data_IF_059467156156
#
_entry.id   IF_059467156156
#
_cell.length_a   1.000
_cell.length_b   1.000
_cell.length_c   1.000
_cell.angle_alpha   90.00
_cell.angle_beta   90.00
_cell.angle_gamma   90.00
#
_symmetry.space_group_name_H-M   'P 1'
#
loop_
_entity.id
_entity.type
_entity.pdbx_description
1 polymer ?
#
# COMPACT_ATOMS: atom_id res chain seq x y z
N UNK A 1 52.28 41.93 -51.29
CA UNK A 1 51.60 42.98 -51.52
C UNK A 1 50.67 42.74 -52.80
N UNK A 2 49.02 43.29 -52.56
CA UNK A 2 48.50 43.63 -51.18
C UNK A 2 47.06 43.09 -51.49
N UNK A 3 46.39 42.70 -50.58
CA UNK A 3 44.98 42.58 -50.30
C UNK A 3 43.80 43.05 -51.02
N UNK A 4 42.79 41.78 -51.12
CA UNK A 4 41.76 41.60 -50.53
C UNK A 4 40.34 42.85 -50.05
N UNK A 5 39.32 42.51 -51.01
CA UNK A 5 38.21 42.48 -50.25
C UNK A 5 36.88 41.93 -50.52
N UNK A 6 36.20 40.80 -50.07
CA UNK A 6 34.52 40.09 -50.42
C UNK A 6 33.75 41.10 -49.92
N UNK A 7 32.83 40.68 -50.51
CA UNK A 7 31.42 40.65 -50.15
C UNK A 7 30.59 40.19 -50.65
N UNK A 8 28.87 39.11 -49.99
CA UNK A 8 27.91 39.29 -50.40
C UNK A 8 27.38 37.34 -50.55
N UNK A 9 26.45 37.10 -49.55
CA UNK A 9 25.63 36.31 -49.19
C UNK A 9 25.13 35.48 -51.26
N UNK A 10 24.22 33.83 -50.87
CA UNK A 10 23.61 33.73 -50.23
C UNK A 10 23.49 31.75 -49.89
N UNK A 11 22.86 31.70 -49.03
CA UNK A 11 22.26 30.04 -49.22
C UNK A 11 22.84 28.88 -48.80
N UNK A 12 22.38 28.21 -48.04
CA UNK A 12 22.29 26.82 -47.79
C UNK A 12 21.29 25.77 -47.60
N UNK A 13 21.35 25.01 -48.97
CA UNK A 13 20.44 23.51 -48.37
C UNK A 13 21.41 22.97 -47.82
N UNK A 14 20.48 22.15 -46.83
CA UNK A 14 21.27 20.84 -46.43
C UNK A 14 20.11 19.77 -45.61
N UNK A 15 19.62 18.57 -46.09
CA UNK A 15 18.82 17.82 -46.27
C UNK A 15 19.35 16.86 -44.60
N UNK A 16 18.88 16.32 -44.12
CA UNK A 16 18.67 15.50 -43.08
C UNK A 16 17.55 14.35 -43.04
N UNK A 17 18.17 13.42 -43.00
CA UNK A 17 17.29 12.11 -42.82
C UNK A 17 16.99 11.83 -41.32
N UNK A 18 15.64 11.60 -40.89
CA UNK A 18 15.87 11.08 -39.87
C UNK A 18 15.17 9.78 -39.79
N UNK A 19 16.30 9.21 -39.00
CA UNK A 19 15.98 7.79 -38.73
C UNK A 19 15.09 7.51 -37.73
N UNK A 20 13.84 7.00 -37.53
CA UNK A 20 12.81 6.74 -36.42
C UNK A 20 13.53 5.39 -35.81
N UNK A 21 14.38 5.08 -34.79
CA UNK A 21 14.44 4.40 -33.76
C UNK A 21 13.53 4.21 -32.67
N UNK A 22 12.91 3.01 -33.04
CA UNK A 22 11.83 2.47 -31.96
C UNK A 22 12.80 1.88 -30.60
N UNK A 23 13.11 2.64 -29.82
CA UNK A 23 13.56 2.47 -28.09
C UNK A 23 12.82 1.44 -28.34
N UNK A 24 12.81 -0.06 -27.49
CA UNK A 24 12.42 -0.91 -26.69
C UNK A 24 13.26 -0.90 -25.63
N UNK A 25 12.63 -0.05 -24.38
CA UNK A 25 13.15 -0.31 -23.47
C UNK A 25 13.51 -1.18 -22.43
N UNK A 26 14.49 -2.56 -22.50
CA UNK A 26 14.91 -3.31 -21.70
C UNK A 26 15.91 -2.93 -20.90
N UNK A 27 15.83 -2.55 -19.36
CA UNK A 27 15.76 -1.86 -18.32
C UNK A 27 16.84 -3.16 -18.32
N UNK A 28 18.08 -3.39 -18.76
CA UNK A 28 18.69 -4.03 -18.35
C UNK A 28 20.36 -2.92 -17.26
N UNK A 29 19.89 -2.61 -16.31
CA UNK A 29 20.20 -1.78 -15.04
C UNK A 29 22.04 -2.61 -15.08
N UNK A 30 22.82 -0.93 -15.18
CA UNK A 30 24.28 -1.17 -15.32
C UNK A 30 24.85 -1.97 -13.80
N UNK A 31 25.41 -2.73 -13.59
CA UNK A 31 25.85 -3.14 -12.05
C UNK A 31 26.88 -2.14 -11.75
N UNK A 32 26.46 -1.39 -10.23
CA UNK A 32 26.78 -0.51 -9.33
C UNK A 32 26.29 0.52 -8.79
N UNK A 33 24.94 0.73 -9.50
CA UNK A 33 24.16 2.10 -8.63
C UNK A 33 24.15 1.37 -7.25
N UNK A 34 24.85 2.03 -6.05
CA UNK A 34 23.75 2.08 -5.02
C UNK A 34 22.31 2.41 -4.81
N UNK A 35 21.55 1.81 -5.36
CA UNK A 35 19.97 2.01 -5.10
C UNK A 35 19.29 1.96 -4.16
N UNK A 36 18.80 3.02 -3.49
CA UNK A 36 18.06 3.45 -1.95
C UNK A 36 16.81 2.70 -2.41
N UNK A 37 16.21 1.53 -1.51
CA UNK A 37 14.96 1.46 -1.83
C UNK A 37 13.53 2.50 -2.15
N UNK A 38 13.28 2.06 -2.99
CA UNK A 38 11.37 2.41 -3.52
C UNK A 38 10.50 1.46 -3.63
N UNK A 39 9.30 2.10 -3.43
CA UNK A 39 8.44 1.02 -3.65
C UNK A 39 8.53 0.03 -4.85
N UNK A 40 8.39 0.75 -5.82
CA UNK A 40 8.30 0.10 -7.23
C UNK A 40 6.69 0.12 -7.47
N UNK A 41 6.37 -1.07 -7.68
CA UNK A 41 4.73 -1.54 -7.83
C UNK A 41 4.28 -1.46 -6.46
N UNK A 42 3.13 -1.01 -6.36
CA UNK A 42 2.31 -1.35 -4.98
C UNK A 42 2.50 -2.76 -4.41
N UNK A 43 2.82 -2.58 -2.90
CA UNK A 43 2.40 -3.74 -2.31
C UNK A 43 0.88 -4.71 -1.99
N UNK A 44 1.08 -5.60 -2.46
CA UNK A 44 -0.32 -6.47 -2.41
C UNK A 44 0.79 -7.87 -1.46
N UNK A 45 0.60 -8.07 -0.51
CA UNK A 45 1.17 -8.95 1.08
C UNK A 45 -0.30 -9.86 1.38
N UNK A 46 0.46 -10.86 2.01
CA UNK A 46 -0.38 -11.47 3.54
C UNK A 46 0.55 -11.21 4.39
N UNK A 47 -0.08 -11.76 5.68
CA UNK A 47 0.62 -11.78 6.88
C UNK A 47 0.35 -13.53 7.39
N UNK A 48 1.59 -13.88 7.23
CA UNK A 48 1.81 -15.58 7.41
C UNK A 48 1.37 -16.67 6.43
N UNK A 49 1.82 -17.57 5.17
CA UNK A 49 1.50 -18.64 4.88
C UNK A 49 2.27 -19.62 4.95
N UNK A 50 1.72 -20.48 3.63
CA UNK A 50 2.40 -22.02 3.76
C UNK A 50 3.65 -21.66 2.72
N UNK A 51 4.66 -22.78 3.01
CA UNK A 51 6.08 -22.83 2.96
C UNK A 51 5.93 -22.32 0.66
N UNK A 52 7.26 -21.81 0.55
CA UNK A 52 7.04 -21.56 -0.92
C UNK A 52 7.02 -22.49 -2.05
N UNK A 53 6.52 -23.16 -2.04
CA UNK A 53 6.87 -24.28 -3.29
C UNK A 53 5.88 -23.45 -4.58
N UNK A 54 6.43 -24.64 -5.77
CA UNK A 54 6.24 -23.50 -6.97
C UNK A 54 4.74 -23.74 -6.92
N UNK A 55 3.88 -24.69 -6.99
CA UNK A 55 2.31 -24.45 -6.34
C UNK A 55 2.03 -23.06 -5.67
N UNK A 56 2.60 -23.45 -4.61
CA UNK A 56 2.17 -21.62 -3.81
C UNK A 56 2.32 -20.99 -4.58
N UNK A 57 3.50 -20.78 -5.21
CA UNK A 57 4.15 -19.26 -5.83
C UNK A 57 3.14 -19.03 -7.12
N UNK A 58 2.74 -20.17 -7.49
CA UNK A 58 1.33 -19.97 -8.83
C UNK A 58 0.24 -19.50 -8.48
N UNK A 59 -0.17 -19.87 -7.12
CA UNK A 59 -1.10 -19.32 -6.61
C UNK A 59 -1.17 -18.34 -6.15
N UNK A 60 -0.02 -17.92 -5.63
CA UNK A 60 -0.18 -16.48 -5.27
C UNK A 60 0.32 -15.41 -6.24
N UNK A 61 0.83 -15.90 -7.43
CA UNK A 61 0.71 -14.77 -8.28
C UNK A 61 -0.88 -14.51 -9.19
N UNK A 62 -0.84 -16.04 -9.17
CA UNK A 62 -2.86 -15.93 -10.00
C UNK A 62 -3.59 -15.07 -9.25
N UNK A 63 -3.41 -15.23 -7.68
CA UNK A 63 -4.28 -14.59 -6.52
C UNK A 63 -3.90 -13.07 -6.79
N UNK A 64 -2.82 -12.33 -7.61
CA UNK A 64 -2.52 -10.99 -7.76
C UNK A 64 -1.44 -10.46 -6.69
N UNK A 65 -1.11 -11.64 -5.56
CA UNK A 65 0.32 -11.16 -4.84
C UNK A 65 1.13 -10.81 -5.31
N UNK A 66 2.03 -9.47 -5.08
CA UNK A 66 3.09 -9.23 -5.69
C UNK A 66 4.16 -9.29 -4.79
N UNK A 67 4.67 -9.81 -3.22
CA UNK A 67 5.30 -9.78 -2.49
C UNK A 67 5.06 -11.10 -1.29
N UNK A 68 5.68 -11.87 -1.28
CA UNK A 68 5.57 -13.54 -0.77
C UNK A 68 6.56 -13.54 1.09
N UNK A 69 6.21 -14.34 1.24
CA UNK A 69 7.05 -14.72 2.46
C UNK A 69 8.13 -15.63 1.94
N UNK A 70 9.20 -15.55 1.94
CA UNK A 70 10.12 -16.71 1.74
C UNK A 70 11.10 -16.92 2.75
N UNK A 71 11.84 -18.24 2.91
CA UNK A 71 13.44 -18.30 3.35
C UNK A 71 14.65 -18.46 2.56
N UNK A 72 15.34 -18.24 2.79
CA UNK A 72 16.87 -17.77 1.89
C UNK A 72 16.53 -19.45 0.40
N UNK A 73 16.30 -20.12 1.02
CA UNK A 73 16.07 -21.31 0.11
C UNK A 73 14.88 -21.17 -0.93
N UNK A 74 14.31 -20.71 -0.77
CA UNK A 74 13.12 -20.23 -1.42
C UNK A 74 12.84 -18.50 -2.59
N UNK A 75 13.74 -18.36 -2.54
CA UNK A 75 14.27 -16.86 -3.30
C UNK A 75 13.87 -17.43 -4.46
N UNK A 76 14.89 -18.39 -5.07
CA UNK A 76 14.71 -18.94 -6.89
C UNK A 76 13.04 -19.24 -7.20
N UNK A 77 12.17 -19.81 -5.93
CA UNK A 77 10.66 -20.35 -6.96
C UNK A 77 10.26 -18.91 -6.84
N UNK A 78 10.05 -17.48 -6.13
CA UNK A 78 9.73 -16.28 -5.58
C UNK A 78 10.33 -15.78 -7.30
N UNK A 79 11.55 -15.72 -7.58
CA UNK A 79 11.78 -15.27 -8.41
C UNK A 79 11.25 -15.60 -10.28
N UNK A 80 11.13 -17.41 -9.89
CA UNK A 80 10.72 -18.02 -11.24
C UNK A 80 9.06 -17.90 -11.43
N UNK A 81 8.27 -17.55 -10.67
CA UNK A 81 6.84 -16.90 -10.55
C UNK A 81 6.97 -15.44 -10.53
N UNK A 82 7.52 -14.79 -10.77
CA UNK A 82 7.66 -12.96 -10.78
C UNK A 82 7.47 -12.44 -9.96
N UNK A 83 7.64 -13.06 -8.46
CA UNK A 83 7.23 -12.52 -7.28
C UNK A 83 8.47 -12.18 -6.36
N UNK A 84 7.72 -10.48 -5.66
CA UNK A 84 9.56 -10.27 -4.25
C UNK A 84 9.02 -11.09 -3.69
N UNK A 85 10.18 -11.31 -2.90
CA UNK A 85 10.06 -11.94 -1.46
C UNK A 85 10.46 -10.99 -0.22
N UNK A 86 9.94 -11.41 0.42
CA UNK A 86 9.90 -10.71 2.22
C UNK A 86 10.71 -11.83 2.86
N UNK A 87 11.79 -11.86 3.18
CA UNK A 87 12.98 -12.42 3.26
C UNK A 87 12.77 -13.13 4.96
N UNK A 88 12.54 -13.61 5.82
CA UNK A 88 12.30 -14.03 6.63
C UNK A 88 13.58 -15.28 7.36
N UNK A 89 14.18 -14.57 8.54
CA UNK A 89 16.00 -15.63 9.21
C UNK A 89 15.61 -15.70 10.68
N UNK A 90 16.02 -16.15 11.19
CA UNK A 90 16.30 -16.20 12.83
C UNK A 90 17.63 -15.41 13.10
N UNK A 91 18.46 -15.04 12.21
CA UNK A 91 19.36 -14.39 12.40
C UNK A 91 19.35 -12.68 11.96
N UNK A 92 18.12 -12.37 11.17
CA UNK A 92 17.50 -10.98 11.41
C UNK A 92 16.78 -10.48 12.63
N UNK A 93 17.69 -10.32 13.82
CA UNK A 93 17.35 -9.45 14.98
C UNK A 93 18.14 -9.11 15.22
N UNK A 94 17.92 -8.55 16.70
CA UNK A 94 18.56 -6.96 17.63
C UNK A 94 19.63 -8.21 18.12
N UNK A 95 19.65 -9.12 18.51
CA UNK A 95 20.30 -9.70 19.24
C UNK A 95 21.62 -10.65 18.56
N UNK A 96 21.17 -10.59 17.11
CA UNK A 96 22.70 -11.02 16.09
C UNK A 96 23.69 -10.00 16.11
N UNK A 97 23.09 -8.79 16.57
CA UNK A 97 24.40 -7.47 17.00
C UNK A 97 25.35 -7.43 17.63
N UNK A 98 24.67 -8.00 19.15
CA UNK A 98 25.64 -8.14 20.33
C UNK A 98 26.42 -9.25 20.40
N UNK A 99 26.66 -10.33 19.45
CA UNK A 99 27.87 -10.92 19.47
C UNK A 99 28.73 -11.01 18.18
N UNK A 100 29.91 -11.22 17.86
CA UNK A 100 30.55 -10.48 17.12
C UNK A 100 30.25 -12.30 15.99
N UNK A 101 30.10 -13.52 16.17
CA UNK A 101 29.86 -14.88 15.53
C UNK A 101 28.48 -14.54 15.31
N UNK A 102 27.80 -13.95 15.49
CA UNK A 102 26.13 -14.01 14.84
C UNK A 102 25.84 -12.73 14.23
N UNK A 103 26.68 -11.56 14.10
CA UNK A 103 27.16 -10.40 13.43
C UNK A 103 27.88 -10.65 11.88
N UNK A 104 28.59 -11.60 12.18
CA UNK A 104 29.32 -12.42 10.71
C UNK A 104 28.64 -13.00 9.72
N UNK A 105 27.49 -14.00 11.34
CA UNK A 105 26.50 -14.97 10.05
C UNK A 105 25.24 -13.92 9.14
N UNK A 106 24.86 -12.82 10.00
CA UNK A 106 23.96 -12.18 9.44
C UNK A 106 24.62 -11.26 8.32
N UNK A 107 25.79 -10.62 8.38
CA UNK A 107 26.71 -9.98 7.19
C UNK A 107 26.80 -11.27 6.03
N UNK A 108 27.10 -12.34 6.59
CA UNK A 108 27.11 -13.54 5.29
C UNK A 108 25.81 -13.31 4.61
N UNK A 109 24.80 -13.66 5.63
CA UNK A 109 23.05 -14.16 5.17
C UNK A 109 23.07 -12.82 3.81
N UNK A 110 23.15 -11.79 4.19
CA UNK A 110 22.92 -10.06 3.69
C UNK A 110 23.81 -10.27 2.43
N UNK A 111 24.60 -10.69 2.33
CA UNK A 111 26.06 -10.93 1.68
C UNK A 111 25.38 -11.78 0.10
N UNK A 112 24.73 -12.74 0.63
CA UNK A 112 24.36 -14.05 -0.44
C UNK A 112 22.89 -13.37 -0.78
N UNK A 113 21.84 -12.53 -0.01
CA UNK A 113 20.95 -12.59 -0.40
C UNK A 113 20.85 -11.12 -1.03
N UNK A 114 21.53 -10.34 -0.96
CA UNK A 114 21.05 -8.86 -1.09
C UNK A 114 21.46 -8.85 -2.56
N UNK A 115 21.75 -9.46 -3.63
CA UNK A 115 21.87 -9.64 -4.94
C UNK A 115 20.77 -10.44 -5.95
N UNK A 116 20.01 -11.06 -5.43
CA UNK A 116 18.77 -11.90 -5.75
C UNK A 116 17.72 -11.31 -6.03
N UNK A 117 17.30 -11.53 -8.06
CA UNK A 117 16.41 -10.52 -8.39
C UNK A 117 15.01 -11.00 -7.76
N UNK A 118 14.91 -11.65 -6.88
CA UNK A 118 13.20 -11.44 -6.13
C UNK A 118 13.25 -10.74 -4.74
N UNK A 119 14.74 -10.37 -4.21
CA UNK A 119 14.86 -9.75 -2.73
C UNK A 119 14.04 -8.59 -2.69
N UNK A 120 13.64 -8.32 -1.98
CA UNK A 120 12.74 -6.58 -1.90
C UNK A 120 12.62 -6.32 -0.24
N UNK A 121 12.58 -7.39 0.43
CA UNK A 121 12.48 -6.65 1.94
C UNK A 121 12.97 -7.78 2.95
N UNK A 122 13.79 -7.36 4.31
CA UNK A 122 13.89 -8.49 5.34
C UNK A 122 12.56 -8.04 6.44
N UNK A 123 11.48 -9.30 6.97
CA UNK A 123 10.97 -9.12 8.11
C UNK A 123 11.71 -8.94 8.92
N UNK A 124 11.41 -8.29 10.14
CA UNK A 124 12.00 -8.17 11.22
C UNK A 124 11.40 -9.23 12.46
N UNK A 125 10.42 -8.13 12.21
CA UNK A 125 9.27 -8.27 13.69
C UNK A 125 7.79 -7.95 13.61
N UNK A 126 6.84 -8.66 14.30
CA UNK A 126 5.71 -7.97 14.07
C UNK A 126 5.55 -7.07 15.56
N UNK A 127 4.36 -6.53 15.36
CA UNK A 127 4.15 -5.66 16.50
C UNK A 127 5.07 -5.40 17.77
N UNK A 128 6.03 -4.43 17.53
CA UNK A 128 6.88 -4.09 18.86
C UNK A 128 6.40 -3.08 19.30
N UNK A 129 6.68 -3.06 20.94
CA UNK A 129 6.56 -2.21 21.69
C UNK A 129 7.42 -1.71 21.82
N UNK A 130 7.46 0.03 21.97
CA UNK A 130 8.25 1.04 21.44
C UNK A 130 9.56 0.74 23.00
N UNK A 131 9.88 0.29 23.36
CA UNK A 131 10.76 0.10 24.14
C UNK A 131 11.93 -1.25 23.30
N UNK A 132 11.38 -1.71 22.23
CA UNK A 132 12.33 -2.56 21.84
C UNK A 132 12.81 -1.67 20.34
N UNK A 133 12.02 -0.41 20.22
CA UNK A 133 12.75 0.56 19.02
C UNK A 133 14.26 0.65 18.75
N UNK A 134 15.01 1.43 20.08
CA UNK A 134 16.18 1.78 19.68
C UNK A 134 17.25 0.53 19.31
N UNK A 135 16.83 -0.80 19.60
CA UNK A 135 17.32 -1.91 19.11
C UNK A 135 17.10 -2.30 17.84
N UNK A 136 16.01 -1.89 17.14
CA UNK A 136 15.22 -2.13 15.83
C UNK A 136 15.77 -0.94 15.01
N UNK A 137 16.16 0.07 15.31
CA UNK A 137 17.01 1.36 14.88
C UNK A 137 18.44 0.77 14.72
N UNK A 138 18.90 0.19 15.39
CA UNK A 138 20.40 -0.41 15.27
C UNK A 138 20.54 -1.26 14.37
N UNK A 139 18.99 -2.13 14.27
CA UNK A 139 18.91 -3.03 13.18
C UNK A 139 19.08 -2.90 11.83
N UNK A 140 18.08 -1.58 11.74
CA UNK A 140 17.11 -1.45 10.51
C UNK A 140 18.57 -0.34 9.70
N UNK A 141 19.45 0.34 10.82
CA UNK A 141 20.53 1.12 10.20
C UNK A 141 21.68 0.31 9.70
N UNK A 142 21.77 -1.11 10.63
CA UNK A 142 22.90 -1.50 9.95
C UNK A 142 22.50 -2.78 9.13
N UNK A 143 21.10 -3.39 8.71
CA UNK A 143 20.77 -3.24 7.40
C UNK A 143 20.76 -2.35 5.81
N UNK A 144 20.25 -1.06 6.20
CA UNK A 144 20.59 0.17 5.21
C UNK A 144 22.08 0.18 4.98
N UNK A 145 22.83 0.03 6.08
CA UNK A 145 24.72 0.30 5.35
C UNK A 145 24.61 -0.18 4.04
N UNK A 146 24.50 -2.23 4.53
CA UNK A 146 24.74 -3.12 3.47
C UNK A 146 24.20 -3.40 2.70
N UNK A 147 22.78 -2.76 2.45
CA UNK A 147 21.76 -3.31 1.16
C UNK A 147 20.66 -2.35 1.42
N UNK A 148 21.31 -1.12 0.93
CA UNK A 148 20.01 0.28 0.89
C UNK A 148 19.60 -0.39 -0.02
N UNK A 149 19.13 -1.22 -1.04
CA UNK A 149 18.59 -1.26 -2.12
C UNK A 149 17.05 -2.24 -1.30
N UNK A 150 17.31 -3.11 -0.38
CA UNK A 150 16.08 -3.37 0.26
C UNK A 150 15.40 -3.26 1.44
N UNK A 151 14.25 -2.95 2.09
CA UNK A 151 13.86 -2.49 2.89
C UNK A 151 13.70 -3.14 4.23
N UNK A 152 13.72 -3.03 5.55
CA UNK A 152 13.46 -3.77 6.75
C UNK A 152 12.00 -3.15 7.19
N UNK A 153 11.34 -4.23 7.28
CA UNK A 153 9.78 -4.19 6.98
C UNK A 153 9.36 -4.58 8.66
N UNK A 154 8.75 -3.98 9.65
CA UNK A 154 8.29 -3.92 10.77
C UNK A 154 6.82 -3.50 10.13
N UNK A 155 5.86 -3.95 11.27
CA UNK A 155 4.40 -3.75 11.11
C UNK A 155 4.34 -3.62 12.92
N UNK A 156 3.31 -2.50 13.05
CA UNK A 156 3.02 -1.69 14.26
C UNK A 156 1.52 -2.26 15.13
N UNK A 157 1.59 -1.86 16.47
CA UNK A 157 0.07 -2.05 16.83
C UNK A 157 -0.92 -1.23 16.17
N UNK A 158 -2.39 -1.48 16.11
CA UNK A 158 -3.40 -1.06 16.10
C UNK A 158 -3.82 0.34 17.55
N UNK A 159 -4.27 1.22 17.11
CA UNK A 159 -5.18 2.22 17.97
C UNK A 159 -5.84 0.99 19.38
N UNK A 160 -6.09 0.15 18.91
CA UNK A 160 -7.01 -0.42 20.31
C UNK A 160 -5.66 -1.02 21.08
N UNK A 161 -4.59 -1.78 20.76
CA UNK A 161 -3.51 -1.80 21.52
C UNK A 161 -3.18 -1.23 23.07
N UNK A 162 -3.23 -1.92 24.07
CA UNK A 162 -3.37 -0.90 25.01
C UNK A 162 -1.72 -0.37 25.90
N UNK A 163 -1.38 1.23 26.66
CA UNK A 163 -0.73 1.33 27.05
C UNK A 163 1.01 0.81 27.14
N UNK A 164 0.94 -0.20 28.14
CA UNK A 164 1.67 -1.21 28.18
C UNK A 164 2.58 -2.29 26.80
N UNK A 165 1.50 -2.49 25.63
CA UNK A 165 1.54 -3.07 24.23
C UNK A 165 2.53 -2.40 23.57
N UNK A 166 1.87 -0.62 23.65
CA UNK A 166 2.70 0.07 22.94
C UNK A 166 3.82 1.29 23.81
N UNK A 167 4.00 0.67 24.83
CA UNK A 167 5.25 1.14 25.13
C UNK A 167 5.51 2.62 25.64
N UNK A 168 4.22 3.26 25.80
CA UNK A 168 3.48 4.28 25.71
C UNK A 168 2.38 4.92 26.85
N UNK A 169 2.43 5.89 27.54
CA UNK A 169 0.93 6.27 28.34
C UNK A 169 0.26 7.80 27.47
N UNK A 170 -1.22 7.16 27.70
CA UNK A 170 -2.40 8.37 27.63
C UNK A 170 -3.49 7.50 27.33
N UNK A 171 -3.98 8.66 26.99
CA UNK A 171 -5.59 7.94 26.00
C UNK A 171 -4.93 7.61 24.39
N UNK A 172 -5.97 6.87 23.95
CA UNK A 172 -5.70 5.81 22.91
C UNK A 172 -4.87 7.26 21.83
N UNK A 173 -5.69 8.60 21.79
CA UNK A 173 -4.67 8.85 20.56
C UNK A 173 -3.32 9.66 21.14
N UNK A 174 -3.25 10.39 22.30
CA UNK A 174 -2.05 10.42 22.83
C UNK A 174 -1.01 9.40 22.70
N UNK A 175 -1.41 8.42 23.66
CA UNK A 175 -0.35 6.91 23.63
C UNK A 175 0.06 6.59 21.85
N UNK A 176 -0.92 6.35 21.09
CA UNK A 176 -0.49 6.13 19.43
C UNK A 176 -0.04 6.73 18.97
N UNK A 177 -0.32 8.51 19.39
CA UNK A 177 0.77 9.28 18.57
C UNK A 177 2.11 9.14 18.99
N UNK A 178 2.76 8.94 20.13
CA UNK A 178 3.47 9.04 20.47
C UNK A 178 4.52 7.79 20.41
N UNK A 179 3.08 6.67 19.67
CA UNK A 179 4.13 5.34 19.80
C UNK A 179 4.76 5.48 18.23
N UNK A 180 3.95 5.97 17.15
CA UNK A 180 4.52 6.26 15.82
C UNK A 180 5.39 7.57 15.75
N UNK A 181 5.30 8.13 16.49
CA UNK A 181 6.81 9.94 16.42
C UNK A 181 7.74 8.67 16.80
N UNK A 182 7.98 8.18 18.10
CA UNK A 182 8.94 7.13 18.40
C UNK A 182 9.32 6.24 17.43
N UNK A 183 8.53 5.76 16.62
CA UNK A 183 9.38 4.48 15.72
C UNK A 183 9.74 5.26 14.98
N UNK A 184 9.40 6.35 13.98
CA UNK A 184 9.87 7.07 13.29
C UNK A 184 11.01 7.79 13.53
N UNK A 185 11.13 8.46 14.53
CA UNK A 185 12.54 9.01 15.23
C UNK A 185 13.45 7.96 15.05
N UNK A 186 13.19 6.62 15.93
CA UNK A 186 14.80 6.04 16.52
C UNK A 186 14.96 4.86 15.05
N UNK A 187 13.61 4.25 14.78
CA UNK A 187 13.57 3.30 13.88
C UNK A 187 13.72 3.31 12.39
N UNK A 188 13.55 4.92 11.83
CA UNK A 188 13.72 5.43 10.56
C UNK A 188 12.70 4.69 9.61
N UNK A 189 11.95 3.55 9.43
CA UNK A 189 11.54 3.15 8.88
C UNK A 189 11.39 3.65 7.14
N UNK A 190 11.28 2.70 6.46
CA UNK A 190 11.37 2.86 5.05
C UNK A 190 9.85 3.12 4.38
N UNK A 191 9.23 2.35 5.37
CA UNK A 191 7.47 2.54 4.84
C UNK A 191 6.84 2.23 6.38
N UNK A 192 5.78 2.68 6.23
CA UNK A 192 5.08 2.60 7.60
C UNK A 192 3.88 1.14 7.06
N UNK A 193 3.91 0.53 8.50
CA UNK A 193 3.02 -1.07 9.06
C UNK A 193 2.18 -0.88 9.46
N UNK A 194 1.19 -1.11 9.84
CA UNK A 194 0.51 -1.44 10.64
C UNK A 194 -0.58 -2.05 10.78
N UNK A 195 -1.62 -2.97 12.03
CA UNK A 195 -2.31 -3.80 12.01
C UNK A 195 -3.61 -3.42 12.33
N UNK A 196 -4.66 -3.69 11.66
CA UNK A 196 -6.28 -3.18 12.00
C UNK A 196 -7.49 -4.02 11.65
N UNK A 197 -7.96 -4.32 12.54
CA UNK A 197 -8.82 -5.65 12.61
C UNK A 197 -10.52 -5.09 13.44
N UNK A 198 -11.20 -4.72 12.22
CA UNK A 198 -12.63 -4.35 12.89
C UNK A 198 -13.50 -5.39 12.99
N UNK A 199 -13.69 -6.16 11.88
CA UNK A 199 -14.78 -7.03 12.00
C UNK A 199 -15.05 -7.84 13.16
N UNK A 200 -15.70 -7.72 14.15
CA UNK A 200 -16.24 -8.66 15.17
C UNK A 200 -17.36 -9.06 14.90
N UNK A 201 -17.61 -10.38 16.12
CA UNK A 201 -18.71 -10.79 15.99
C UNK A 201 -19.82 -10.36 16.34
N UNK A 202 -20.01 -9.17 17.85
CA UNK A 202 -21.24 -8.51 17.91
C UNK A 202 -20.84 -7.22 17.12
N UNK A 203 -20.57 -6.98 16.11
CA UNK A 203 -20.70 -5.55 15.14
C UNK A 203 -19.38 -4.94 14.86
N UNK A 204 -19.03 -4.15 14.23
CA UNK A 204 -17.20 -3.50 13.41
C UNK A 204 -16.92 -3.12 14.74
N UNK A 205 -15.69 -2.76 14.95
CA UNK A 205 -14.83 -1.46 15.16
C UNK A 205 -15.03 -0.67 14.85
N UNK A 206 -14.64 0.92 15.85
CA UNK A 206 -15.01 2.05 15.86
C UNK A 206 -13.65 3.00 15.56
N UNK A 207 -12.85 1.98 15.77
CA UNK A 207 -11.38 3.47 15.56
C UNK A 207 -10.76 2.87 14.12
N UNK A 208 -11.64 2.06 13.38
CA UNK A 208 -10.79 2.31 11.78
C UNK A 208 -10.55 3.09 10.96
N UNK A 209 -11.32 3.95 10.95
CA UNK A 209 -10.80 5.26 10.03
C UNK A 209 -9.87 6.69 11.16
N UNK A 210 -10.24 6.06 12.91
CA UNK A 210 -9.00 6.97 13.35
C UNK A 210 -7.63 6.39 13.09
N UNK A 211 -7.35 4.93 12.97
CA UNK A 211 -6.54 4.48 13.29
C UNK A 211 -5.86 4.68 11.66
N UNK A 212 -6.61 4.49 10.53
CA UNK A 212 -6.38 4.90 9.21
C UNK A 212 -5.62 6.18 9.12
N UNK A 213 -6.36 6.85 9.39
CA UNK A 213 -6.42 8.68 9.45
C UNK A 213 -4.94 9.09 10.37
N UNK A 214 -4.39 8.30 11.29
CA UNK A 214 -3.16 8.53 12.22
C UNK A 214 -2.03 8.03 11.60
N UNK A 215 -1.93 7.03 10.74
CA UNK A 215 -1.03 6.24 9.96
C UNK A 215 -0.57 6.89 8.69
N UNK A 216 -1.56 7.33 8.05
CA UNK A 216 -1.60 8.38 7.03
C UNK A 216 -1.10 9.32 7.19
N UNK A 217 -1.46 10.43 7.89
CA UNK A 217 -0.78 11.72 8.69
C UNK A 217 0.98 11.18 9.57
N UNK A 218 1.25 10.35 9.98
CA UNK A 218 2.35 10.00 10.54
C UNK A 218 3.45 9.63 8.98
N UNK A 219 2.79 9.02 7.73
CA UNK A 219 3.54 8.33 7.03
C UNK A 219 3.69 9.83 6.22
N UNK A 220 2.81 10.91 6.11
CA UNK A 220 2.67 12.09 5.00
C UNK A 220 3.97 12.75 6.01
N UNK A 221 4.07 13.07 7.10
CA UNK A 221 5.10 13.61 8.21
C UNK A 221 6.82 12.93 7.87
N UNK A 222 6.70 11.71 7.57
CA UNK A 222 7.97 11.35 7.22
C UNK A 222 8.16 10.72 6.03
N UNK A 223 7.49 11.27 5.14
CA UNK A 223 7.70 11.21 3.94
C UNK A 223 8.30 9.88 3.19
N UNK A 224 7.38 8.96 3.87
CA UNK A 224 7.46 7.43 3.44
C UNK A 224 6.12 6.92 3.08
N UNK A 225 5.49 5.98 2.09
CA UNK A 225 4.65 5.14 2.02
C UNK A 225 4.18 4.42 3.35
N UNK A 226 2.76 3.95 3.26
CA UNK A 226 2.33 2.92 4.15
C UNK A 226 1.46 1.76 3.98
N UNK A 227 1.60 0.82 4.54
CA UNK A 227 0.91 -0.50 3.72
C UNK A 227 0.09 -0.45 5.36
N UNK A 228 -1.48 -1.29 4.98
CA UNK A 228 -2.48 -1.46 6.15
C UNK A 228 -2.54 -3.08 6.31
N UNK A 229 -2.09 -3.65 6.81
CA UNK A 229 -2.35 -4.96 7.25
C UNK A 229 -4.10 -4.85 7.61
N UNK A 230 -4.91 -5.66 6.90
CA UNK A 230 -6.41 -5.63 7.09
C UNK A 230 -6.69 -7.63 7.24
N UNK A 231 -7.97 -7.31 8.26
CA UNK A 231 -8.51 -8.41 8.27
C UNK A 231 -8.61 -9.58 7.44
N UNK A 232 -8.31 -10.60 7.00
CA UNK A 232 -9.01 -11.35 6.49
C UNK A 232 -8.96 -13.37 6.67
N UNK A 233 -9.88 -13.06 7.94
CA UNK A 233 -9.70 -14.50 9.29
C UNK A 233 -10.46 -14.50 10.21
N UNK A 234 -10.64 -15.17 10.73
CA UNK A 234 -10.72 -15.09 12.80
C UNK A 234 -9.46 -15.84 13.33
N UNK A 235 -9.18 -15.94 14.19
CA UNK A 235 -8.35 -16.50 15.23
C UNK A 235 -8.84 -16.67 16.79
N UNK A 236 -10.12 -15.93 17.17
CA UNK A 236 -10.84 -16.35 18.17
C UNK A 236 -12.21 -15.99 18.04
N UNK A 237 -13.03 -16.56 19.04
CA UNK A 237 -14.53 -16.09 19.08
C UNK A 237 -14.90 -14.86 19.37
N UNK A 238 -14.01 -13.92 19.31
CA UNK A 238 -15.01 -12.45 19.47
C UNK A 238 -14.71 -11.71 17.72
N UNK A 239 -14.22 -12.63 16.90
CA UNK A 239 -14.01 -12.26 15.14
C UNK A 239 -14.57 -12.98 14.85
N UNK A 240 -14.65 -12.39 13.56
CA UNK A 240 -15.72 -12.95 12.42
C UNK A 240 -15.03 -13.01 10.81
N UNK A 241 -15.00 -13.96 9.95
CA UNK A 241 -14.26 -13.98 8.94
C UNK A 241 -15.27 -12.92 8.00
N UNK A 242 -14.60 -12.49 7.53
CA UNK A 242 -14.84 -11.16 6.47
C UNK A 242 -15.68 -11.60 5.44
N UNK A 243 -16.40 -11.00 4.96
CA UNK A 243 -17.35 -11.41 3.23
C UNK A 243 -16.24 -10.80 2.40
N UNK A 244 -16.81 -11.35 0.96
CA UNK A 244 -16.02 -10.63 -0.47
C UNK A 244 -16.29 -9.10 0.11
N UNK A 245 -17.54 -8.82 0.00
CA UNK A 245 -18.04 -7.14 0.18
C UNK A 245 -17.15 -6.49 0.99
N UNK A 246 -17.23 -7.00 2.07
CA UNK A 246 -16.21 -6.50 3.48
C UNK A 246 -14.75 -6.48 3.14
N UNK A 247 -14.12 -7.33 1.88
CA UNK A 247 -13.09 -7.02 2.01
C UNK A 247 -12.81 -6.57 0.57
N UNK A 248 -13.93 -6.00 0.06
CA UNK A 248 -13.56 -4.74 -0.97
C UNK A 248 -13.43 -3.46 -1.03
N UNK A 249 -14.60 -3.53 0.60
CA UNK A 249 -15.21 -2.25 1.39
C UNK A 249 -13.05 -1.95 1.80
N UNK A 250 -12.10 -3.01 2.84
CA UNK A 250 -11.34 -2.61 3.29
C UNK A 250 -9.91 -2.35 2.30
N UNK A 251 -10.23 -3.06 0.79
CA UNK A 251 -9.12 -2.68 -0.25
C UNK A 251 -9.54 -0.99 -0.76
N UNK A 252 -10.75 -0.89 -1.07
CA UNK A 252 -11.69 0.73 -1.41
C UNK A 252 -11.10 1.36 -0.31
N UNK A 253 -11.13 1.62 0.93
CA UNK A 253 -10.43 2.18 1.69
C UNK A 253 -9.42 2.64 2.19
N UNK A 254 -8.59 1.61 2.03
CA UNK A 254 -7.30 1.67 2.21
C UNK A 254 -6.33 2.34 0.60
N UNK A 255 -6.91 2.19 -0.18
CA UNK A 255 -6.42 2.87 -1.11
C UNK A 255 -7.09 4.29 -1.19
N UNK A 256 -7.93 4.88 -0.85
CA UNK A 256 -8.99 6.21 -0.43
C UNK A 256 -8.02 7.37 0.65
N UNK A 257 -7.21 6.20 1.18
CA UNK A 257 -6.58 7.01 2.85
C UNK A 257 -4.92 6.85 1.90
N UNK A 258 -4.25 6.69 0.38
CA UNK A 258 -2.94 6.94 -0.19
C UNK A 258 -2.18 5.78 0.11
N UNK A 259 -2.60 4.43 0.70
CA UNK A 259 -2.28 3.70 0.86
C UNK A 259 -1.07 2.84 -0.28
N UNK A 260 0.07 2.80 -0.09
CA UNK A 260 0.90 1.79 -1.34
C UNK A 260 1.10 0.79 -0.84
N UNK A 261 0.96 0.21 0.21
CA UNK A 261 0.75 -1.06 0.06
C UNK A 261 -0.54 -1.80 0.94
N UNK A 262 -1.13 -2.90 0.84
CA UNK A 262 -2.24 -3.77 1.34
C UNK A 262 -1.70 -5.44 1.73
N UNK A 263 -1.42 -5.65 3.10
CA UNK A 263 -1.45 -6.99 3.75
C UNK A 263 -2.72 -7.56 4.27
N UNK A 264 -3.25 -9.24 4.06
CA UNK A 264 -4.23 -9.41 4.48
C UNK A 264 -3.54 -10.69 5.73
N UNK A 265 -4.07 -10.53 6.95
CA UNK A 265 -4.19 -11.32 8.23
C UNK A 265 -5.28 -12.19 8.14
N UNK A 266 -5.32 -13.47 7.36
CA UNK A 266 -4.08 -14.01 7.58
C UNK A 266 -4.32 -14.70 5.84
N UNK A 267 -3.03 -15.86 5.41
CA UNK A 267 -3.21 -16.01 3.95
C UNK A 267 -3.74 -17.50 4.47
N UNK A 268 -2.87 -18.47 5.17
CA UNK A 268 -3.11 -19.48 6.35
C UNK A 268 -2.32 -19.97 7.26
N UNK A 269 -2.78 -19.97 8.51
CA UNK A 269 -1.84 -20.13 9.59
C UNK A 269 -2.76 -21.52 10.67
N UNK A 270 -1.91 -21.85 11.67
CA UNK A 270 -2.57 -22.63 12.46
C UNK A 270 -3.20 -21.66 13.44
N UNK A 271 -4.52 -22.65 13.75
CA UNK A 271 -5.34 -21.63 14.80
C UNK A 271 -6.67 -20.48 14.33
N UNK A 272 -6.36 -20.61 12.89
CA UNK A 272 -7.37 -19.49 12.48
C UNK A 272 -8.04 -20.26 11.08
N UNK A 273 -9.50 -19.61 10.87
CA UNK A 273 -10.58 -19.94 9.99
C UNK A 273 -11.17 -18.61 9.37
N UNK A 274 -10.95 -19.55 8.07
CA UNK A 274 -11.50 -18.23 7.21
C UNK A 274 -10.52 -17.54 6.34
N UNK A 275 -9.49 -17.96 6.47
CA UNK A 275 -8.17 -17.46 5.72
C UNK A 275 -8.27 -17.48 4.38
N UNK A 276 -6.90 -16.94 3.42
CA UNK A 276 -7.12 -17.00 2.13
C UNK A 276 -7.17 -18.59 1.06
N UNK A 277 -6.48 -19.17 2.16
CA UNK A 277 -6.34 -20.96 1.72
C UNK A 277 -6.38 -21.83 2.75
N UNK A 278 -6.97 -23.09 2.82
CA UNK A 278 -6.95 -23.38 3.93
C UNK A 278 -5.69 -24.49 3.77
N UNK A 279 -5.18 -25.49 5.01
CA UNK A 279 -3.80 -25.30 5.26
C UNK A 279 -3.07 -26.49 3.58
N UNK A 280 -4.31 -26.98 3.18
CA UNK A 280 -3.68 -27.85 2.40
C UNK A 280 -4.04 -27.12 0.85
N UNK A 281 -3.76 -25.80 1.34
CA UNK A 281 -3.79 -24.95 0.01
C UNK A 281 -5.45 -24.46 -0.83
N UNK A 282 -6.36 -25.07 -1.02
CA UNK A 282 -7.62 -25.01 -1.17
C UNK A 282 -8.27 -23.91 -0.89
N UNK A 283 -8.20 -22.64 -2.10
CA UNK A 283 -9.05 -21.52 -2.45
C UNK A 283 -9.86 -21.21 -1.58
N UNK A 284 -10.40 -20.53 -0.68
CA UNK A 284 -11.46 -20.13 0.23
C UNK A 284 -12.32 -18.80 -1.07
N UNK A 285 -13.31 -18.66 -0.58
CA UNK A 285 -14.32 -17.47 -1.04
C UNK A 285 -13.38 -15.92 -1.34
N UNK A 286 -12.85 -15.88 -0.71
CA UNK A 286 -11.93 -14.44 0.21
C UNK A 286 -10.91 -14.69 -1.00
N UNK A 287 -10.28 -15.77 -1.69
CA UNK A 287 -9.08 -15.90 -2.61
C UNK A 287 -9.87 -15.28 -3.86
N UNK A 288 -10.39 -16.06 -4.03
CA UNK A 288 -11.08 -15.46 -5.44
C UNK A 288 -11.82 -14.39 -5.63
N UNK A 289 -12.41 -13.62 -4.68
CA UNK A 289 -12.57 -11.95 -4.11
C UNK A 289 -11.24 -11.28 -4.58
N UNK A 290 -10.24 -11.93 -3.83
CA UNK A 290 -8.52 -11.01 -3.46
C UNK A 290 -8.24 -10.96 -5.13
N UNK A 291 -8.39 -12.47 -6.20
CA UNK A 291 -7.94 -12.37 -7.23
C UNK A 291 -7.99 -10.81 -7.89
N UNK A 292 -8.82 -10.36 -8.12
CA UNK A 292 -9.69 -9.23 -8.70
C UNK A 292 -9.07 -8.02 -7.85
N UNK A 293 -9.64 -8.04 -6.41
CA UNK A 293 -9.43 -6.60 -5.43
C UNK A 293 -7.74 -6.38 -5.69
N UNK A 294 -6.75 -7.53 -5.47
CA UNK A 294 -5.71 -7.16 -5.23
C UNK A 294 -5.14 -6.37 -6.41
N UNK A 295 -5.37 -6.99 -7.66
CA UNK A 295 -5.05 -6.59 -8.97
C UNK A 295 -5.62 -5.30 -9.27
N UNK A 296 -6.78 -4.67 -9.07
CA UNK A 296 -7.31 -2.97 -8.88
C UNK A 296 -6.44 -2.61 -7.87
N UNK A 297 -6.22 -2.59 -6.34
CA UNK A 297 -5.66 -2.16 -5.83
C UNK A 297 -4.17 -1.62 -6.30
N UNK A 298 -3.66 -2.60 -6.72
CA UNK A 298 -2.51 -2.41 -6.94
C UNK A 298 -2.33 -1.05 -8.64
N UNK A 299 -3.17 -1.26 -9.12
CA UNK A 299 -3.63 0.02 -11.00
C UNK A 299 -4.06 1.03 -10.03
N UNK A 300 -4.77 1.07 -9.05
CA UNK A 300 -5.25 2.60 -8.66
C UNK A 300 -3.89 2.90 -7.56
N UNK A 301 -3.45 2.39 -6.53
CA UNK A 301 -2.38 2.69 -5.76
C UNK A 301 -0.90 3.26 -6.83
N UNK A 302 -1.00 2.82 -7.59
CA UNK A 302 -0.02 2.92 -8.80
C UNK A 302 -0.30 4.29 -9.53
N UNK A 303 -1.13 5.04 -9.94
CA UNK A 303 -1.60 6.00 -10.24
C UNK A 303 -1.62 6.84 -9.22
N UNK A 304 -2.30 6.98 -7.55
CA UNK A 304 -1.90 7.94 -6.59
C UNK A 304 -0.54 7.95 -6.21
N UNK A 305 0.43 7.25 -6.52
CA UNK A 305 1.64 7.17 -6.12
C UNK A 305 2.77 8.47 -6.41
N UNK A 306 2.40 9.46 -7.35
CA UNK A 306 3.03 10.56 -7.58
C UNK A 306 2.14 11.77 -7.72
N UNK A 307 1.44 11.56 -6.75
CA UNK A 307 0.02 12.54 -6.22
C UNK A 307 0.40 12.53 -4.60
N UNK A 308 -0.17 14.05 -4.03
CA UNK A 308 -0.61 14.09 -2.48
C UNK A 308 -1.55 13.59 -2.25
N UNK A 309 -1.82 12.63 -0.99
CA UNK A 309 -2.98 12.50 -0.24
C UNK A 309 -3.68 13.97 -0.03
N UNK A 310 -4.25 14.68 -0.01
CA UNK A 310 -4.59 16.26 0.20
C UNK A 310 -5.58 16.07 1.05
N UNK A 311 -6.75 14.85 1.19
CA UNK A 311 -7.49 15.15 2.42
C UNK A 311 -8.58 14.07 2.30
N UNK A 312 -9.16 13.64 2.91
CA UNK A 312 -10.09 12.60 2.82
C UNK A 312 -11.49 12.67 3.89
N UNK A 313 -12.48 12.48 3.24
CA UNK A 313 -13.49 13.26 3.79
C UNK A 313 -14.77 12.01 3.83
N UNK A 314 -15.56 12.06 4.19
CA UNK A 314 -16.93 10.88 4.82
C UNK A 314 -17.84 12.16 4.96
N UNK A 315 -19.14 11.29 3.79
CA UNK A 315 -20.19 11.99 4.29
C UNK A 315 -21.09 12.01 4.88
N UNK A 316 -21.78 10.77 5.55
CA UNK A 316 -22.56 10.46 6.81
C UNK A 316 -21.72 9.39 7.60
N UNK A 317 -20.77 8.71 7.53
CA UNK A 317 -20.30 8.41 8.68
C UNK A 317 -19.56 9.33 9.65
N UNK A 318 -19.49 8.75 10.74
CA UNK A 318 -18.94 10.25 11.69
C UNK A 318 -18.52 9.59 12.98
N UNK A 319 -17.79 8.16 13.14
CA UNK A 319 -16.50 7.87 14.02
C UNK A 319 -15.63 8.61 14.25
N UNK A 320 -14.70 8.10 15.04
CA UNK A 320 -13.70 8.96 15.46
C UNK A 320 -12.85 8.97 14.16
N UNK A 321 -11.52 9.93 13.56
CA UNK A 321 -10.70 10.36 12.67
C UNK A 321 -11.52 10.19 11.24
N UNK A 322 -13.00 9.95 10.92
CA UNK A 322 -13.87 10.87 10.16
C UNK A 322 -14.03 12.22 9.95
N UNK A 323 -13.42 13.27 9.00
CA UNK A 323 -13.29 14.72 8.36
C UNK A 323 -14.51 14.14 8.08
N UNK A 324 -15.53 15.59 8.08
CA UNK A 324 -16.60 15.70 6.97
C UNK A 324 -16.35 16.33 5.68
N UNK A 325 -16.88 16.76 4.89
CA UNK A 325 -17.07 17.26 3.19
C UNK A 325 -16.64 18.72 3.63
N UNK A 326 -15.74 19.43 3.03
CA UNK A 326 -15.63 20.59 3.30
C UNK A 326 -16.89 21.63 2.15
N UNK A 327 -17.31 22.89 2.93
CA UNK A 327 -18.35 23.17 1.93
C UNK A 327 -18.06 23.51 0.20
N UNK A 328 -16.86 24.00 0.01
CA UNK A 328 -15.92 24.19 -0.81
C UNK A 328 -15.09 23.36 -1.45
N UNK A 329 -15.40 22.03 -1.41
CA UNK A 329 -14.48 21.10 -1.88
C UNK A 329 -14.89 21.22 -3.25
N UNK A 330 -13.86 20.91 -4.37
CA UNK A 330 -13.26 20.21 -5.65
C UNK A 330 -14.06 19.38 -5.91
N UNK A 331 -14.10 18.12 -5.53
CA UNK A 331 -15.02 17.02 -5.67
C UNK A 331 -16.16 16.87 -4.54
N UNK A 332 -17.35 16.34 -5.10
CA UNK A 332 -18.14 16.45 -3.93
C UNK A 332 -19.04 15.26 -4.54
N UNK A 333 -20.18 14.71 -3.55
CA UNK A 333 -21.20 13.41 -3.55
C UNK A 333 -22.32 13.80 -3.94
N UNK A 334 -23.35 14.10 -4.74
CA UNK A 334 -24.78 13.88 -4.57
C UNK A 334 -25.75 12.98 -4.88
N UNK A 335 -25.80 12.50 -3.65
CA UNK A 335 -27.32 11.46 -3.62
C UNK A 335 -28.58 12.21 -3.74
N UNK A 336 -29.32 11.37 -4.64
CA UNK A 336 -31.14 11.68 -4.31
C UNK A 336 -31.30 11.36 -3.03
N UNK A 337 -30.97 9.76 -2.49
CA UNK A 337 -31.39 9.33 -1.49
C UNK A 337 -31.06 10.18 -0.23
N UNK A 338 -32.16 11.13 0.59
CA UNK A 338 -31.74 10.98 2.59
C UNK A 338 -31.22 10.15 3.16
N UNK A 339 -30.77 11.17 3.67
CA UNK A 339 -29.46 10.01 4.78
C UNK A 339 -30.76 9.42 5.47
N UNK A 340 -30.17 8.12 5.25
CA UNK A 340 -31.29 6.84 6.48
C UNK A 340 -30.66 6.92 8.00
N UNK A 341 -31.40 6.34 9.11
CA UNK A 341 -30.50 5.69 9.77
C UNK A 341 -30.00 4.88 9.52
N UNK A 342 -28.41 4.50 10.04
CA UNK A 342 -27.68 3.66 9.17
C UNK A 342 -27.22 4.04 7.97
N UNK A 343 -27.33 5.32 7.09
CA UNK A 343 -26.62 4.87 5.88
C UNK A 343 -25.28 5.50 6.18
N UNK A 344 -23.91 4.75 5.88
CA UNK A 344 -22.73 5.02 5.74
C UNK A 344 -22.15 5.85 4.80
N UNK A 345 -23.16 6.25 3.97
CA UNK A 345 -22.47 7.35 2.74
C UNK A 345 -21.28 6.87 1.69
N UNK A 346 -20.52 7.70 1.90
CA UNK A 346 -19.55 7.73 0.90
C UNK A 346 -18.33 8.30 2.00
N UNK A 347 -16.98 7.56 1.09
CA UNK A 347 -15.54 8.39 1.43
C UNK A 347 -15.56 8.54 -0.04
N UNK A 348 -14.40 10.04 0.31
CA UNK A 348 -13.85 10.42 -0.44
C UNK A 348 -12.07 10.73 0.03
N UNK A 349 -11.30 9.96 -0.75
CA UNK A 349 -9.84 10.89 -0.72
C UNK A 349 -9.59 11.51 -1.89
N UNK A 350 -9.04 12.99 -1.54
CA UNK A 350 -8.40 13.63 -2.44
C UNK A 350 -7.08 13.58 -2.22
N UNK A 351 -6.80 13.39 -4.11
CA UNK A 351 -5.33 13.63 -4.34
C UNK A 351 -4.81 14.70 -5.54
N UNK A 352 -3.73 14.84 -5.80
CA UNK A 352 -2.96 15.67 -6.38
C UNK A 352 -2.11 16.42 -6.12
N UNK A 353 -1.19 17.44 -6.38
CA UNK A 353 0.17 18.17 -6.36
C UNK A 353 0.07 19.78 -5.33
N UNK A 354 0.47 19.86 -5.11
CA UNK A 354 0.72 21.43 -4.25
C UNK A 354 -0.36 21.24 -4.05
N UNK A 355 -1.11 20.83 -2.69
CA UNK A 355 -2.51 21.10 -2.16
C UNK A 355 -3.10 21.42 -3.61
N UNK A 356 -3.49 21.32 -4.47
CA UNK A 356 -4.75 21.24 -5.60
C UNK A 356 -5.46 20.14 -5.92
N UNK A 357 -5.96 19.44 -5.58
CA UNK A 357 -6.94 18.21 -5.70
C UNK A 357 -7.40 18.26 -7.41
N UNK A 358 -6.43 16.98 -7.79
CA UNK A 358 -6.79 16.94 -9.38
C UNK A 358 -7.34 15.29 -9.61
N UNK A 359 -7.90 14.42 -7.99
CA UNK A 359 -7.95 12.99 -8.36
C UNK A 359 -9.10 13.22 -7.49
N UNK A 360 -9.75 12.46 -7.50
CA UNK A 360 -11.04 11.82 -5.97
C UNK A 360 -10.58 9.98 -6.64
N UNK A 361 -10.67 9.05 -5.20
CA UNK A 361 -11.44 8.37 -4.83
C UNK A 361 -12.47 8.12 -4.17
N UNK A 362 -13.76 7.90 -4.98
CA UNK A 362 -14.63 7.43 -4.06
C UNK A 362 -15.25 6.19 -3.82
N UNK A 363 -15.64 5.57 -2.69
CA UNK A 363 -15.84 4.62 -1.69
C UNK A 363 -17.08 4.52 -1.47
N UNK A 364 -18.25 3.34 -1.63
CA UNK A 364 -19.25 3.17 -1.04
C UNK A 364 -18.93 2.24 0.45
N UNK A 365 -19.07 3.04 1.15
CA UNK A 365 -19.10 2.16 2.73
C UNK A 365 -20.14 1.78 3.46
N UNK A 366 -21.30 1.28 2.55
CA UNK A 366 -21.82 0.56 2.88
C UNK A 366 -21.37 -0.72 2.07
N UNK A 367 -21.06 -2.07 3.08
CA UNK A 367 -20.45 -3.09 2.26
C UNK A 367 -21.74 -4.27 2.00
N UNK A 368 -23.07 -3.65 2.20
CA UNK A 368 -24.23 -4.66 2.35
C UNK A 368 -24.75 -4.25 1.24
N UNK A 369 -24.89 -2.63 0.18
CA UNK A 369 -25.88 -2.90 -0.29
C UNK A 369 -25.24 -1.88 -1.54
N UNK A 370 -25.61 -2.27 -2.36
CA UNK A 370 -25.11 -1.20 -3.30
C UNK A 370 -25.11 0.11 -3.63
N UNK A 371 -24.66 1.52 -3.84
CA UNK A 371 -25.12 2.95 -3.63
C UNK A 371 -24.91 3.70 -4.72
N UNK A 372 -25.90 3.98 -5.12
CA UNK A 372 -26.25 5.15 -6.17
C UNK A 372 -25.97 6.45 -5.77
N UNK A 373 -25.29 7.38 -6.89
CA UNK A 373 -24.95 8.74 -6.69
C UNK A 373 -24.26 9.58 -7.34
N UNK A 374 -24.02 10.87 -7.71
CA UNK A 374 -22.96 11.38 -9.06
C UNK A 374 -21.95 12.11 -8.24
N UNK A 375 -20.45 11.85 -8.74
CA UNK A 375 -19.50 12.40 -8.66
C UNK A 375 -19.68 13.45 -9.17
N UNK A 376 -19.04 15.18 -8.41
CA UNK A 376 -19.08 16.14 -9.12
C UNK A 376 -17.77 16.67 -8.91
N UNK A 377 -17.25 17.18 -10.21
CA UNK A 377 -15.88 17.16 -9.88
C UNK A 377 -15.96 19.12 -10.48
N UNK A 378 -14.27 19.83 -10.41
CA UNK A 378 -14.52 20.98 -10.90
C UNK A 378 -14.64 21.35 -12.21
N UNK A 379 -13.89 20.11 -13.03
CA UNK A 379 -14.11 19.99 -14.62
C UNK A 379 -14.31 19.33 -14.87
N UNK A 380 -14.52 18.76 -16.25
CA UNK A 380 -15.24 17.42 -17.19
C UNK A 380 -13.84 16.23 -16.65
N UNK A 381 -14.69 15.21 -16.27
CA UNK A 381 -13.49 14.11 -15.69
C UNK A 381 -12.90 12.71 -16.27
N UNK A 382 -12.27 11.96 -16.23
CA UNK A 382 -12.18 10.90 -16.68
C UNK A 382 -12.46 9.86 -15.54
N UNK A 383 -12.98 8.54 -15.60
CA UNK A 383 -12.85 7.51 -14.75
C UNK A 383 -11.21 6.49 -14.92
N UNK A 384 -10.96 6.24 -14.30
CA UNK A 384 -10.12 5.18 -13.89
C UNK A 384 -10.81 4.04 -14.00
N UNK A 385 -10.85 2.83 -15.33
CA UNK A 385 -10.77 1.48 -15.40
C UNK A 385 -9.60 0.69 -14.70
N UNK A 386 -9.98 0.15 -13.62
CA UNK A 386 -8.57 -0.77 -12.78
C UNK A 386 -8.53 -2.04 -13.41
N UNK A 387 -9.42 -2.34 -13.91
CA UNK A 387 -9.34 -3.60 -14.75
C UNK A 387 -8.15 -3.61 -16.15
N UNK A 388 -8.81 -3.20 -16.78
CA UNK A 388 -7.69 -2.36 -18.28
C UNK A 388 -6.93 -1.51 -17.86
N UNK A 389 -6.39 -1.10 -16.77
CA UNK A 389 -5.36 0.07 -16.01
C UNK A 389 -5.65 1.00 -17.61
N UNK A 390 -6.78 1.76 -17.51
CA UNK A 390 -6.72 2.77 -18.39
C UNK A 390 -7.54 4.12 -18.23
N UNK A 391 -7.50 5.31 -18.69
CA UNK A 391 -8.37 6.59 -18.38
C UNK A 391 -9.77 6.07 -19.13
N UNK A 392 -10.85 6.14 -18.58
CA UNK A 392 -12.35 6.49 -19.83
C UNK A 392 -13.02 7.80 -19.39
N UNK A 393 -13.40 8.19 -21.08
CA UNK A 393 -13.93 9.61 -20.38
C UNK A 393 -15.47 9.56 -19.55
N UNK A 394 -15.64 10.77 -18.53
CA UNK A 394 -16.54 10.29 -17.63
C UNK A 394 -18.44 11.27 -17.76
N UNK A 395 -18.08 12.14 -19.27
CA UNK A 395 -18.99 12.60 -20.16
C UNK A 395 -19.13 13.55 -19.31
N UNK A 396 -18.38 14.33 -18.93
CA UNK A 396 -18.59 16.13 -18.43
C UNK A 396 -18.42 16.30 -16.86
N UNK A 397 -18.15 16.98 -16.18
CA UNK A 397 -17.66 17.34 -14.67
C UNK A 397 -18.89 16.61 -14.00
N UNK A 398 -20.07 15.78 -14.30
CA UNK A 398 -21.08 15.60 -13.25
C UNK A 398 -20.90 13.71 -13.88
N UNK A 399 -20.78 12.65 -13.29
CA UNK A 399 -20.61 11.56 -13.54
C UNK A 399 -21.61 10.54 -12.44
N UNK A 400 -22.88 9.50 -13.06
CA UNK A 400 -23.59 9.15 -12.40
C UNK A 400 -22.22 7.81 -12.10
N UNK A 401 -22.45 7.36 -10.75
CA UNK A 401 -21.94 6.45 -9.95
C UNK A 401 -23.37 5.47 -9.76
N UNK A 402 -22.98 3.88 -9.99
CA UNK A 402 -23.53 2.92 -8.94
C UNK A 402 -22.05 1.91 -8.60
N UNK A 403 -22.50 2.03 -7.20
CA UNK A 403 -20.65 1.56 -6.60
C UNK A 403 -21.55 0.14 -6.08
N UNK A 404 -20.89 -1.16 -5.94
CA UNK A 404 -21.17 -2.22 -5.42
C UNK A 404 -21.08 -1.99 -3.46
N UNK A 405 -21.47 -2.97 -3.24
CA UNK A 405 -20.95 -2.99 -1.68
C UNK A 405 -19.59 -3.00 -1.22
N UNK A 406 -19.36 -1.89 -0.75
CA UNK A 406 -17.73 -1.53 -0.11
C UNK A 406 -16.83 -1.30 -1.44
N UNK A 407 -17.60 -0.75 -2.87
CA UNK A 407 -16.95 -1.02 -4.22
C UNK A 407 -16.50 0.43 -3.97
N UNK A 408 -15.55 0.80 -4.93
CA UNK A 408 -14.60 2.20 -5.36
C UNK A 408 -15.05 2.68 -6.69
N UNK A 409 -14.67 3.79 -7.09
CA UNK A 409 -14.52 4.31 -8.19
C UNK A 409 -13.10 5.52 -8.25
N UNK A 410 -12.46 5.81 -9.15
CA UNK A 410 -11.16 6.78 -9.23
C UNK A 410 -12.00 7.62 -10.38
N UNK A 411 -11.58 9.15 -10.01
CA UNK A 411 -11.73 10.16 -11.08
C UNK A 411 -10.51 11.02 -11.25
N UNK A 412 -10.36 11.68 -12.57
CA UNK A 412 -9.34 12.70 -12.23
C UNK A 412 -9.81 13.68 -13.46
N UNK A 413 -9.52 15.01 -12.81
CA UNK A 413 -9.92 16.53 -14.03
C UNK A 413 -9.06 15.93 -15.01
N UNK A 414 -9.67 15.54 -16.39
CA UNK A 414 -9.05 15.86 -17.49
C UNK A 414 -8.17 17.34 -17.96
N UNK A 415 -7.14 16.94 -18.14
CA UNK A 415 -6.22 18.20 -18.38
C UNK A 415 -6.33 19.13 -19.80
#
# INVERSE_FOLDING_TARGET
MSKITSNLRPELLTLLYAFIGVAIATSDALPGETRLWTIGKPIVTYWAGPAMTDATARQMAEGGFNLVWCTEKELDVAQRHGLRALLHDGLISPASLDAPEQREKLETLINRVRSHPAMYAYFITDEPSAAAFPSLGKLTAFLRERDPAHMAYINLFPTYANNDQLGTKGDVVTAYVEHLNRFVAEVKPALLSYDHYQFRAQGDGDQYFLNLAMIRRAAQRANVPFLNIVQACTWTPSMRVPTPDEVRYLVYTTAAYGAQGISYYVYCHPGHTGGIALPDGTPTPLYHALKTLNRQFAANAGQLQNLESIGVYHTTFKEQGCEPVPENSAFRIESKAGASDGDRGFLLGFFGRANKPSHVVVVNLDYRSTKTAAVVGPADMERFDADAERWVPANGRRHQLALEPGGGAMFRVKL
#
